data_IF_798082736334
#
_entry.id   IF_798082736334
#
_cell.length_a   1.000
_cell.length_b   1.000
_cell.length_c   1.000
_cell.angle_alpha   90.00
_cell.angle_beta   90.00
_cell.angle_gamma   90.00
#
_symmetry.space_group_name_H-M   'P 1'
#
loop_
_entity.id
_entity.type
_entity.pdbx_description
1 polymer ?
#
# COMPACT_ATOMS: atom_id res chain seq x y z
N UNK A 1 6.15 -38.91 -38.14
CA UNK A 1 6.07 -38.99 -36.60
C UNK A 1 6.96 -38.36 -35.71
N UNK A 2 8.13 -37.95 -35.90
CA UNK A 2 9.06 -36.87 -34.65
C UNK A 2 8.45 -35.33 -35.32
N UNK A 3 7.85 -35.68 -36.26
CA UNK A 3 7.56 -33.83 -36.86
C UNK A 3 6.18 -33.39 -36.33
N UNK A 4 5.40 -34.60 -36.64
CA UNK A 4 4.13 -34.26 -36.48
C UNK A 4 3.87 -34.44 -34.27
N UNK A 5 4.78 -35.01 -33.82
CA UNK A 5 5.14 -34.82 -32.10
C UNK A 5 5.02 -33.63 -32.04
N UNK A 6 6.07 -33.05 -32.68
CA UNK A 6 6.84 -31.79 -32.50
C UNK A 6 5.72 -30.53 -32.61
N UNK A 7 5.14 -30.52 -33.85
CA UNK A 7 3.80 -29.60 -34.01
C UNK A 7 2.88 -29.43 -33.21
N UNK A 8 2.75 -30.78 -32.87
CA UNK A 8 1.43 -31.35 -31.64
C UNK A 8 1.98 -30.37 -30.28
N UNK A 9 3.43 -30.43 -30.15
CA UNK A 9 3.97 -29.75 -28.61
C UNK A 9 3.57 -27.65 -28.95
N UNK A 10 4.48 -27.31 -29.76
CA UNK A 10 4.24 -26.15 -30.43
C UNK A 10 2.85 -25.41 -30.74
N UNK A 11 2.06 -26.01 -31.16
CA UNK A 11 0.87 -25.99 -31.01
C UNK A 11 0.10 -25.67 -29.73
N UNK A 12 0.40 -26.70 -28.35
CA UNK A 12 -0.25 -26.95 -27.49
C UNK A 12 0.28 -25.63 -26.27
N UNK A 13 1.48 -25.23 -26.49
CA UNK A 13 2.21 -24.55 -25.87
C UNK A 13 2.11 -23.09 -26.69
N UNK A 14 2.12 -22.59 -27.82
CA UNK A 14 1.53 -21.44 -28.23
C UNK A 14 0.16 -21.35 -27.67
N UNK A 15 -1.08 -22.46 -27.72
CA UNK A 15 -1.77 -22.40 -26.81
C UNK A 15 -1.93 -21.86 -25.02
N UNK A 16 -1.43 -22.29 -24.82
CA UNK A 16 -0.90 -22.15 -23.24
C UNK A 16 -0.52 -20.52 -23.01
N UNK A 17 0.05 -20.29 -24.20
CA UNK A 17 0.94 -18.72 -24.07
C UNK A 17 -0.36 -17.63 -24.15
N UNK A 18 -1.15 -17.74 -25.27
CA UNK A 18 -2.51 -17.53 -25.91
C UNK A 18 -3.36 -17.57 -24.22
N UNK A 19 -3.59 -18.57 -23.83
CA UNK A 19 -4.58 -18.44 -22.71
C UNK A 19 -4.15 -17.47 -21.42
N UNK A 20 -2.75 -17.65 -21.22
CA UNK A 20 -2.24 -17.03 -20.17
C UNK A 20 -1.61 -15.56 -20.59
N UNK A 21 -1.62 -15.07 -22.01
CA UNK A 21 -1.62 -13.21 -22.46
C UNK A 21 -3.23 -13.11 -21.98
N UNK A 22 -4.21 -13.93 -22.67
CA UNK A 22 -5.30 -13.10 -22.80
C UNK A 22 -6.11 -12.98 -21.28
N UNK A 23 -5.94 -14.24 -20.26
CA UNK A 23 -6.24 -13.70 -18.75
C UNK A 23 -5.50 -12.59 -18.76
N UNK A 24 -4.18 -12.43 -18.53
CA UNK A 24 -2.76 -11.20 -18.40
C UNK A 24 -3.85 -9.74 -18.31
N UNK A 25 -4.03 -10.01 -20.09
CA UNK A 25 -4.40 -9.07 -20.37
C UNK A 25 -6.32 -8.73 -20.05
N UNK A 26 -7.09 -9.36 -19.92
CA UNK A 26 -8.57 -9.44 -18.94
C UNK A 26 -7.99 -8.68 -17.53
N UNK A 27 -7.20 -9.56 -17.00
CA UNK A 27 -6.57 -8.81 -15.51
C UNK A 27 -6.10 -7.67 -15.52
N UNK A 28 -5.44 -6.58 -16.47
CA UNK A 28 -5.24 -5.31 -16.34
C UNK A 28 -6.01 -4.65 -17.35
N UNK A 29 -6.79 -5.31 -17.77
CA UNK A 29 -8.57 -4.35 -18.61
C UNK A 29 -9.27 -4.05 -17.13
N UNK A 30 -9.24 -4.79 -16.21
CA UNK A 30 -10.43 -4.90 -15.14
C UNK A 30 -9.46 -4.28 -13.83
N UNK A 31 -8.40 -4.63 -13.86
CA UNK A 31 -7.32 -3.69 -13.04
C UNK A 31 -7.14 -2.19 -13.26
N UNK A 32 -8.04 -1.62 -12.07
CA UNK A 32 -7.96 -0.10 -12.20
C UNK A 32 -7.08 0.27 -11.15
N UNK A 33 -5.98 1.22 -11.57
CA UNK A 33 -5.21 1.97 -10.69
C UNK A 33 -6.04 2.71 -9.67
N UNK A 34 -6.29 2.46 -8.58
CA UNK A 34 -6.58 3.17 -7.06
C UNK A 34 -5.37 4.05 -6.83
N UNK A 35 -5.73 5.32 -6.15
CA UNK A 35 -4.80 6.07 -5.09
C UNK A 35 -5.44 5.94 -3.49
N UNK A 36 -4.41 4.96 -3.04
CA UNK A 36 -4.68 4.68 -1.60
C UNK A 36 -3.86 6.08 -0.61
N UNK A 37 -4.51 5.90 0.09
CA UNK A 37 -3.55 7.10 1.37
C UNK A 37 -3.87 6.77 2.36
N UNK A 38 -2.64 6.05 3.32
CA UNK A 38 -2.42 5.54 3.87
C UNK A 38 -1.64 6.60 5.01
N UNK A 39 -2.50 6.86 6.54
CA UNK A 39 -2.47 7.87 7.24
C UNK A 39 -1.96 6.83 8.73
N UNK A 40 -0.80 7.11 9.06
CA UNK A 40 -0.50 6.80 9.94
C UNK A 40 -0.01 7.48 11.13
N UNK A 41 -0.47 7.58 12.52
CA UNK A 41 0.17 8.06 13.51
C UNK A 41 1.75 7.43 14.23
N UNK A 42 2.42 7.60 14.02
CA UNK A 42 3.55 7.16 14.19
C UNK A 42 4.01 7.59 15.65
N UNK A 43 4.00 8.76 16.16
CA UNK A 43 3.76 8.87 18.00
C UNK A 43 2.57 9.97 18.12
N UNK A 44 2.34 9.55 19.47
CA UNK A 44 0.95 10.36 19.86
C UNK A 44 1.64 10.19 21.54
N UNK A 45 1.73 11.83 22.08
CA UNK A 45 2.46 12.30 23.28
C UNK A 45 1.69 13.15 23.65
N UNK A 46 1.21 13.00 25.00
CA UNK A 46 0.45 13.80 25.90
C UNK A 46 1.68 14.72 26.37
N UNK A 47 1.88 16.14 25.89
CA UNK A 47 2.63 17.10 26.91
C UNK A 47 2.54 17.21 27.97
N UNK A 48 1.28 17.93 28.17
CA UNK A 48 0.70 18.72 29.68
C UNK A 48 -0.02 17.70 30.62
N UNK A 49 0.89 16.36 30.53
CA UNK A 49 0.30 15.31 31.44
C UNK A 49 0.18 16.00 33.15
N UNK A 50 -0.66 15.64 33.66
CA UNK A 50 -0.49 16.48 35.18
C UNK A 50 0.16 16.41 35.94
N UNK A 51 1.62 16.47 36.40
CA UNK A 51 2.16 16.01 37.48
C UNK A 51 1.99 16.92 38.59
N UNK A 52 0.69 17.40 38.95
CA UNK A 52 0.33 18.41 39.99
C UNK A 52 0.29 17.98 40.86
N UNK A 53 0.59 17.59 42.06
CA UNK A 53 0.16 16.99 43.61
C UNK A 53 -0.39 18.48 44.85
N UNK A 54 -0.59 18.39 45.65
CA UNK A 54 -1.36 18.92 46.54
C UNK A 54 -0.49 20.47 46.24
N UNK A 55 1.54 20.59 46.62
CA UNK A 55 2.10 21.71 46.55
C UNK A 55 2.89 21.79 45.55
N UNK A 56 2.59 21.08 44.13
CA UNK A 56 3.51 21.80 42.72
C UNK A 56 2.07 21.64 41.58
N UNK A 57 2.13 23.34 41.56
CA UNK A 57 1.27 23.74 40.27
C UNK A 57 2.12 23.66 38.65
N UNK A 58 2.41 22.78 38.15
CA UNK A 58 2.61 22.86 36.28
C UNK A 58 1.91 24.02 35.66
N UNK A 59 2.69 25.18 35.01
CA UNK A 59 1.47 25.91 33.74
C UNK A 59 2.36 25.21 32.55
N UNK A 60 1.86 25.41 31.48
CA UNK A 60 2.36 25.02 30.01
C UNK A 60 1.80 26.13 29.56
N UNK A 61 3.01 26.64 28.46
CA UNK A 61 2.56 28.21 27.67
C UNK A 61 2.86 27.75 26.29
N UNK A 62 2.38 27.92 25.15
CA UNK A 62 2.61 27.50 23.83
C UNK A 62 3.31 29.55 23.41
N UNK A 63 4.66 28.93 22.73
CA UNK A 63 5.10 30.42 22.90
C UNK A 63 5.00 31.46 23.79
N UNK A 64 5.40 31.09 24.99
CA UNK A 64 5.39 31.78 26.18
C UNK A 64 4.62 32.93 26.64
N UNK A 65 3.24 32.74 25.99
CA UNK A 65 2.03 33.55 26.19
C UNK A 65 0.93 33.15 26.35
N UNK A 66 0.39 32.14 25.64
CA UNK A 66 -0.86 31.51 25.00
C UNK A 66 -0.90 29.96 26.23
N UNK A 67 -1.05 30.05 27.75
CA UNK A 67 -1.72 29.28 28.52
C UNK A 67 -1.89 27.70 27.69
N UNK A 68 -1.26 26.73 27.96
CA UNK A 68 -2.33 25.37 27.08
C UNK A 68 -2.45 24.50 28.22
N UNK A 69 -3.37 23.36 27.91
CA UNK A 69 -3.94 22.23 28.67
C UNK A 69 -4.00 21.48 27.86
N UNK A 70 -3.44 19.75 28.27
CA UNK A 70 -4.26 18.60 27.34
C UNK A 70 -3.05 19.07 25.87
N UNK A 71 -2.05 19.55 26.28
CA UNK A 71 -1.53 19.50 24.58
C UNK A 71 -1.07 18.60 23.84
N UNK A 72 -1.99 18.02 23.18
CA UNK A 72 -0.87 16.87 22.08
C UNK A 72 0.31 17.04 20.77
N UNK A 73 1.24 16.50 21.19
CA UNK A 73 2.20 16.38 20.06
C UNK A 73 1.64 15.05 19.46
N UNK A 74 1.31 15.15 18.19
CA UNK A 74 1.11 14.06 17.49
C UNK A 74 2.11 14.30 15.97
N UNK A 75 3.26 12.61 15.69
CA UNK A 75 3.47 12.93 14.58
C UNK A 75 2.79 11.60 13.46
N UNK A 76 2.11 12.38 12.14
CA UNK A 76 1.80 11.61 11.18
C UNK A 76 2.49 11.70 9.85
N UNK A 77 2.55 9.89 9.62
CA UNK A 77 2.89 9.98 7.68
C UNK A 77 1.31 9.63 6.96
N UNK A 78 1.36 10.68 6.28
CA UNK A 78 0.41 10.20 5.11
C UNK A 78 1.58 9.81 3.89
N UNK A 79 1.17 8.58 3.81
CA UNK A 79 1.75 7.73 2.48
C UNK A 79 0.74 7.35 1.44
N UNK A 80 1.48 7.71 -0.03
CA UNK A 80 -0.05 6.89 -1.06
C UNK A 80 0.89 5.12 -0.98
N UNK A 81 -0.33 4.70 -1.02
CA UNK A 81 0.51 3.06 -1.06
C UNK A 81 -0.38 2.65 -2.15
N UNK A 82 -1.10 3.11 -3.09
CA UNK A 82 -1.92 2.77 -3.99
C UNK A 82 -0.89 2.66 -5.43
N UNK A 83 -1.60 1.81 -6.19
CA UNK A 83 -0.77 2.00 -7.30
C UNK A 83 -0.49 3.04 -8.33
N UNK A 84 -2.28 3.83 -8.33
CA UNK A 84 -2.45 5.49 -8.75
C UNK A 84 -1.66 6.61 -8.24
N UNK A 85 -0.98 7.40 -9.20
CA UNK A 85 -0.73 8.60 -8.77
C UNK A 85 -1.48 9.84 -8.56
N UNK A 86 -1.70 10.66 -7.20
CA UNK A 86 -2.46 11.51 -6.97
C UNK A 86 -2.10 12.89 -7.32
N UNK A 87 -2.84 13.17 -8.32
CA UNK A 87 -2.82 14.83 -9.05
C UNK A 87 -3.82 15.63 -8.37
N UNK A 88 -2.68 16.59 -7.73
CA UNK A 88 -3.02 17.96 -6.97
C UNK A 88 -3.85 19.00 -7.68
N UNK A 89 -3.11 19.50 -8.43
CA UNK A 89 -3.00 20.38 -9.59
C UNK A 89 -3.59 20.16 -11.35
N UNK A 90 -3.45 21.10 -11.81
CA UNK A 90 -3.85 20.82 -13.13
C UNK A 90 -5.51 20.80 -13.50
N UNK A 91 -5.83 20.31 -15.05
CA UNK A 91 -6.90 19.87 -15.45
C UNK A 91 -7.85 18.60 -15.19
N UNK A 92 -6.34 17.77 -15.16
CA UNK A 92 -6.47 16.34 -14.67
C UNK A 92 -6.61 16.36 -13.10
N UNK A 93 -6.65 17.24 -12.16
CA UNK A 93 -6.68 17.22 -11.02
C UNK A 93 -7.80 16.16 -10.48
N UNK A 94 -7.36 15.44 -9.03
CA UNK A 94 -8.15 14.30 -8.46
C UNK A 94 -9.17 15.13 -7.20
N UNK A 95 -7.91 15.83 -6.50
CA UNK A 95 -8.52 16.87 -5.18
C UNK A 95 -10.11 17.57 -6.17
N UNK A 96 -10.85 17.68 -5.48
CA UNK A 96 -12.37 18.29 -5.58
C UNK A 96 -11.92 19.90 -4.82
N UNK A 97 -10.86 19.64 -3.97
CA UNK A 97 -10.29 21.26 -4.01
C UNK A 97 -9.43 21.39 -4.27
N UNK A 98 -8.58 23.02 -4.24
CA UNK A 98 -7.18 22.98 -4.45
C UNK A 98 -6.50 22.36 -3.89
N UNK A 99 -6.23 22.26 -2.69
CA UNK A 99 -5.33 21.51 -2.18
C UNK A 99 -6.46 20.46 -0.44
N UNK A 100 -5.21 19.53 -0.59
CA UNK A 100 -6.15 18.68 0.21
C UNK A 100 -6.09 19.05 1.83
N UNK A 101 -7.59 19.14 2.48
CA UNK A 101 -7.27 19.33 3.95
C UNK A 101 -7.29 18.60 4.62
N UNK A 102 -6.64 19.00 5.41
CA UNK A 102 -6.61 18.18 6.59
C UNK A 102 -7.66 18.57 8.13
N UNK A 103 -7.94 17.65 8.35
CA UNK A 103 -9.08 17.80 9.50
C UNK A 103 -8.26 16.98 10.84
N UNK A 104 -8.47 17.57 12.07
CA UNK A 104 -8.37 16.96 13.17
C UNK A 104 -9.72 16.56 13.87
N UNK A 105 -9.91 15.39 14.15
CA UNK A 105 -11.09 15.02 15.18
C UNK A 105 -10.50 15.21 16.52
N UNK A 106 -11.77 15.42 17.51
CA UNK A 106 -11.64 15.93 18.62
C UNK A 106 -11.07 17.51 19.38
N UNK A 107 -9.93 17.97 18.12
CA UNK A 107 -9.39 19.16 18.56
C UNK A 107 -10.53 20.04 18.83
N UNK A 108 -9.89 20.91 19.91
CA UNK A 108 -10.70 22.10 20.90
C UNK A 108 -9.94 23.14 20.09
N UNK A 109 -8.04 23.00 20.08
CA UNK A 109 -7.21 24.20 19.17
C UNK A 109 -6.31 23.42 18.69
N UNK A 110 -6.06 23.81 17.66
CA UNK A 110 -4.81 23.57 16.65
C UNK A 110 -3.92 24.25 16.72
N UNK A 111 -2.99 24.30 17.50
CA UNK A 111 -1.67 25.41 17.73
C UNK A 111 -0.46 25.37 16.25
N UNK A 112 -0.22 24.32 15.80
CA UNK A 112 0.13 24.33 14.53
C UNK A 112 0.01 22.62 14.14
N UNK A 113 -0.09 23.06 12.95
CA UNK A 113 0.66 21.63 11.76
C UNK A 113 1.88 21.80 11.28
N UNK A 114 2.57 21.29 11.16
CA UNK A 114 4.29 21.41 9.99
C UNK A 114 4.76 20.11 9.56
N UNK A 115 5.04 20.48 8.48
CA UNK A 115 5.86 19.30 7.51
C UNK A 115 7.32 19.26 7.78
N UNK A 116 7.52 17.97 8.28
CA UNK A 116 8.96 17.47 9.35
C UNK A 116 9.47 17.26 8.14
N UNK A 117 9.16 16.47 7.14
CA UNK A 117 9.78 15.73 5.72
C UNK A 117 8.72 15.56 4.83
N UNK A 118 9.34 15.55 3.43
CA UNK A 118 8.34 14.89 2.30
C UNK A 118 9.44 14.16 0.86
N UNK A 119 9.02 13.53 0.68
CA UNK A 119 9.71 13.45 -1.02
C UNK A 119 9.01 13.50 -2.32
N UNK A 120 7.84 14.11 -1.57
CA UNK A 120 6.65 14.64 -3.23
C UNK A 120 7.01 16.34 -3.28
N UNK A 121 7.90 17.10 -2.82
CA UNK A 121 7.73 18.43 -2.77
C UNK A 121 6.16 19.50 -2.13
N UNK A 122 5.62 18.39 -1.41
CA UNK A 122 4.67 19.17 -0.76
C UNK A 122 4.94 19.63 0.10
N UNK A 123 3.98 21.06 0.69
CA UNK A 123 4.13 22.32 1.18
C UNK A 123 2.93 22.35 1.45
N UNK A 124 2.33 23.33 3.13
CA UNK A 124 1.19 23.06 4.03
C UNK A 124 0.70 24.59 3.91
N UNK A 125 -0.23 24.82 3.64
CA UNK A 125 -0.96 26.34 3.26
C UNK A 125 -1.84 25.80 4.03
N UNK A 126 -2.36 26.49 5.57
CA UNK A 126 -3.91 26.71 6.61
C UNK A 126 -4.15 25.40 6.72
N UNK A 127 -3.76 24.63 6.84
CA UNK A 127 -3.96 22.92 7.41
C UNK A 127 -3.77 22.26 5.82
N UNK A 128 -3.78 22.72 4.84
CA UNK A 128 -4.23 21.96 3.58
C UNK A 128 -2.75 21.84 2.93
N UNK A 129 -2.69 20.55 2.55
CA UNK A 129 -1.58 20.01 1.76
C UNK A 129 -1.45 20.64 0.48
N UNK A 130 -1.12 21.40 -0.19
CA UNK A 130 -0.52 21.29 -1.76
C UNK A 130 0.76 20.65 -2.13
N UNK A 131 0.32 20.39 -3.32
CA UNK A 131 1.36 19.28 -3.90
C UNK A 131 1.15 19.32 -5.34
N UNK A 132 1.94 19.02 -6.79
CA UNK A 132 1.45 18.87 -8.10
C UNK A 132 0.94 17.73 -8.30
N UNK A 133 1.91 17.00 -7.58
CA UNK A 133 1.49 15.24 -7.91
C UNK A 133 1.65 14.67 -6.72
N UNK A 134 1.18 13.24 -6.45
CA UNK A 134 1.48 12.87 -5.08
C UNK A 134 1.81 11.22 -6.02
N UNK A 135 2.79 10.21 -6.25
CA UNK A 135 3.30 9.21 -6.54
C UNK A 135 3.12 7.76 -5.31
N UNK A 136 3.05 6.84 -6.58
CA UNK A 136 3.79 5.66 -5.08
C UNK A 136 4.77 5.21 -4.83
N UNK A 137 3.92 5.02 -3.33
CA UNK A 137 5.74 5.31 -2.38
C UNK A 137 5.94 6.53 -1.92
N UNK A 138 5.25 7.61 -2.37
CA UNK A 138 5.98 9.00 -1.84
C UNK A 138 4.69 9.71 -0.59
N UNK A 139 5.59 10.10 0.30
CA UNK A 139 5.15 10.76 1.88
C UNK A 139 5.49 11.73 2.06
N UNK A 140 4.70 12.30 3.13
CA UNK A 140 4.25 13.54 4.13
C UNK A 140 4.69 13.07 5.09
N UNK A 141 5.55 13.44 5.84
CA UNK A 141 5.24 13.76 7.74
C UNK A 141 4.96 14.79 7.95
N UNK A 142 4.10 15.17 8.98
CA UNK A 142 3.89 16.13 9.91
C UNK A 142 3.54 16.04 11.57
N UNK A 143 4.06 16.89 11.87
CA UNK A 143 4.25 17.35 13.42
C UNK A 143 2.65 18.27 14.01
N UNK A 144 1.66 17.58 14.63
CA UNK A 144 0.87 18.78 15.40
C UNK A 144 0.60 18.50 16.45
N UNK A 145 0.55 19.79 16.99
CA UNK A 145 0.21 20.13 18.34
C UNK A 145 -1.20 20.63 18.67
N UNK A 146 -2.01 20.48 19.35
CA UNK A 146 -3.15 20.04 19.49
C UNK A 146 -3.70 20.39 20.97
N UNK A 147 -4.57 21.21 21.51
CA UNK A 147 -5.11 20.80 22.32
C UNK A 147 -6.63 20.23 22.19
N UNK A 148 -6.64 19.05 23.12
CA UNK A 148 -7.78 18.05 23.21
C UNK A 148 -7.92 17.19 24.22
N UNK A 149 -9.18 17.15 25.30
CA UNK A 149 -9.47 16.27 25.76
C UNK A 149 -9.04 15.00 25.65
N UNK A 150 -9.65 14.78 24.28
CA UNK A 150 -9.35 13.29 23.36
C UNK A 150 -8.23 13.19 23.04
N UNK A 151 -7.85 11.82 22.84
CA UNK A 151 -6.25 11.83 22.01
C UNK A 151 -7.17 12.13 20.62
N UNK A 152 -6.40 13.24 19.55
CA UNK A 152 -6.32 13.78 18.67
C UNK A 152 -6.78 12.83 17.53
N UNK A 153 -6.92 12.43 16.44
CA UNK A 153 -7.14 11.84 15.08
C UNK A 153 -7.35 12.74 13.82
N UNK A 154 -6.11 12.53 13.04
CA UNK A 154 -5.96 12.83 11.99
C UNK A 154 -6.79 12.21 10.75
N UNK A 155 -7.53 13.27 9.95
CA UNK A 155 -8.91 12.69 9.31
C UNK A 155 -8.79 13.42 7.73
N UNK A 156 -8.32 12.60 6.79
CA UNK A 156 -8.93 13.16 5.51
C UNK A 156 -10.25 12.65 4.85
N UNK A 157 -11.46 13.55 4.70
CA UNK A 157 -12.35 13.12 4.22
C UNK A 157 -12.43 12.39 2.44
N UNK A 158 -12.75 11.50 2.44
CA UNK A 158 -12.59 10.45 1.21
C UNK A 158 -13.90 10.93 -0.13
N UNK A 159 -14.26 11.75 0.44
CA UNK A 159 -15.04 12.97 -0.57
C UNK A 159 -14.06 14.21 -0.97
N UNK A 160 -13.30 14.02 -0.40
CA UNK A 160 -12.04 15.21 -1.22
C UNK A 160 -11.47 14.71 -2.67
N UNK A 161 -11.15 13.37 -2.39
CA UNK A 161 -10.48 12.91 -3.63
C UNK A 161 -10.71 11.82 -4.46
N UNK A 162 -11.30 12.05 -6.02
CA UNK A 162 -11.85 11.16 -6.35
C UNK A 162 -11.44 10.00 -6.83
N UNK A 163 -12.10 8.94 -6.60
CA UNK A 163 -11.66 7.70 -6.70
C UNK A 163 -10.52 7.46 -5.91
N UNK A 164 -10.37 7.19 -5.00
CA UNK A 164 -9.84 7.14 -3.73
C UNK A 164 -9.98 6.28 -2.63
N UNK A 165 -9.70 5.78 -1.84
CA UNK A 165 -9.48 4.98 -0.54
C UNK A 165 -8.21 5.48 0.58
N UNK A 166 -8.57 5.74 1.74
CA UNK A 166 -8.23 6.31 2.49
C UNK A 166 -8.12 5.02 3.81
N UNK A 167 -6.93 4.37 4.21
CA UNK A 167 -6.78 3.62 5.16
C UNK A 167 -5.74 4.39 6.33
N UNK A 168 -6.83 4.39 7.69
CA UNK A 168 -6.51 4.48 9.08
C UNK A 168 -5.47 3.27 9.72
N UNK A 169 -4.35 3.54 10.08
CA UNK A 169 -3.31 2.51 10.62
C UNK A 169 -2.71 3.42 11.76
N UNK A 170 -3.01 2.28 13.22
CA UNK A 170 -1.93 2.82 14.27
C UNK A 170 -0.69 2.48 14.29
N UNK A 171 0.35 3.04 14.14
CA UNK A 171 2.03 2.76 14.18
C UNK A 171 1.73 1.37 15.17
N UNK A 172 1.55 -0.09 14.65
CA UNK A 172 2.24 -0.95 15.22
C UNK A 172 3.88 -0.94 14.81
N UNK A 173 4.95 -0.40 15.48
CA UNK A 173 6.51 -0.96 15.07
C UNK A 173 6.29 -2.17 14.14
N UNK A 174 7.01 -2.15 13.01
CA UNK A 174 6.93 -2.90 12.23
C UNK A 174 8.47 -3.07 12.45
N UNK A 175 7.72 -4.82 13.51
CA UNK A 175 9.21 -5.75 13.11
C UNK A 175 9.78 -5.96 12.21
N UNK A 176 10.74 -5.57 12.10
CA UNK A 176 11.90 -5.95 10.71
C UNK A 176 11.80 -7.60 10.71
N UNK A 177 10.71 -7.51 9.74
CA UNK A 177 10.68 -9.29 9.62
C UNK A 177 12.08 -9.46 9.11
N UNK A 178 13.20 -9.93 9.91
CA UNK A 178 14.61 -10.12 9.22
C UNK A 178 14.19 -11.36 8.12
N UNK A 179 13.16 -12.07 8.00
CA UNK A 179 12.28 -12.67 6.91
C UNK A 179 11.74 -11.86 5.66
N UNK A 180 11.50 -10.65 5.60
CA UNK A 180 11.47 -10.19 4.38
C UNK A 180 11.25 -11.37 3.53
N UNK A 181 10.19 -11.53 2.57
CA UNK A 181 9.49 -12.87 0.99
C UNK A 181 10.37 -11.52 0.46
N UNK A 182 11.08 -12.11 -0.98
CA UNK A 182 11.30 -11.57 -2.22
C UNK A 182 10.02 -10.98 -2.58
N UNK A 183 9.11 -11.47 -2.68
CA UNK A 183 7.63 -11.46 -3.30
C UNK A 183 7.06 -10.02 -2.23
N UNK A 184 7.55 -9.48 -0.77
CA UNK A 184 7.29 -8.15 0.04
C UNK A 184 8.02 -6.74 -0.97
N UNK A 185 9.11 -7.40 -1.67
CA UNK A 185 9.90 -6.06 -2.25
C UNK A 185 9.55 -5.53 -3.69
N UNK A 186 8.52 -6.58 -4.54
CA UNK A 186 7.84 -6.37 -5.54
C UNK A 186 6.78 -5.48 -5.73
N UNK A 187 6.26 -4.82 -6.86
CA UNK A 187 4.96 -4.23 -6.72
C UNK A 187 3.49 -4.95 -6.41
N UNK A 188 2.43 -4.64 -5.78
CA UNK A 188 1.35 -5.48 -5.68
C UNK A 188 0.81 -5.76 -6.24
N UNK A 189 0.68 -5.08 -8.28
CA UNK A 189 -0.19 -5.35 -9.13
C UNK A 189 1.08 -6.83 -9.62
N UNK A 190 2.28 -6.94 -9.57
CA UNK A 190 3.19 -7.88 -10.20
C UNK A 190 3.12 -9.52 -9.37
N UNK A 191 2.85 -9.09 -7.74
CA UNK A 191 2.47 -9.92 -6.68
C UNK A 191 1.47 -10.80 -7.47
N UNK A 192 0.43 -10.07 -7.25
CA UNK A 192 -0.84 -10.24 -8.05
C UNK A 192 -1.11 -11.24 -9.15
N UNK A 193 -0.21 -10.56 -10.41
CA UNK A 193 0.10 -11.42 -11.68
C UNK A 193 0.78 -12.84 -10.82
N UNK A 194 2.03 -12.90 -10.41
CA UNK A 194 2.57 -14.20 -10.04
C UNK A 194 1.86 -15.00 -9.79
N UNK A 195 0.92 -14.64 -8.69
CA UNK A 195 -0.30 -15.60 -7.66
C UNK A 195 -1.26 -15.96 -9.29
N UNK A 196 -1.82 -15.33 -10.37
CA UNK A 196 -2.86 -15.68 -11.42
C UNK A 196 -1.96 -16.71 -11.91
N UNK A 197 -0.87 -16.15 -12.65
CA UNK A 197 0.04 -17.00 -13.04
C UNK A 197 0.58 -18.67 -12.34
N UNK A 198 1.06 -18.84 -10.81
CA UNK A 198 0.73 -19.96 -10.60
C UNK A 198 -0.19 -20.67 -10.07
N UNK A 199 -1.57 -20.44 -10.14
CA UNK A 199 -2.61 -21.14 -9.92
C UNK A 199 -2.75 -21.61 -11.23
N UNK A 200 -2.54 -20.34 -12.67
CA UNK A 200 -3.43 -20.96 -13.81
C UNK A 200 -1.97 -22.34 -14.16
N UNK A 201 -0.79 -21.96 -14.46
CA UNK A 201 0.16 -23.07 -14.22
C UNK A 201 0.02 -24.82 -13.43
N UNK A 202 -0.64 -24.19 -12.21
CA UNK A 202 -0.34 -25.13 -11.50
C UNK A 202 -1.66 -25.98 -11.64
N UNK A 203 -2.69 -25.25 -12.29
CA UNK A 203 -4.26 -26.19 -12.84
C UNK A 203 -3.49 -27.04 -13.78
N UNK A 204 -2.91 -26.47 -14.62
CA UNK A 204 -2.06 -27.20 -15.99
C UNK A 204 -1.34 -28.53 -16.04
N UNK A 205 -0.75 -28.21 -14.71
CA UNK A 205 0.43 -29.44 -14.35
C UNK A 205 -0.80 -30.70 -13.54
N UNK A 206 -1.19 -29.76 -12.96
CA UNK A 206 -2.35 -31.22 -12.00
C UNK A 206 -2.92 -31.90 -13.11
N UNK A 207 -3.81 -31.24 -14.00
CA UNK A 207 -4.58 -31.59 -14.67
C UNK A 207 -3.50 -32.62 -16.16
N UNK A 208 -2.22 -32.22 -16.22
CA UNK A 208 -1.74 -32.76 -17.33
C UNK A 208 -1.15 -34.32 -16.20
N UNK A 209 -0.83 -34.27 -15.11
CA UNK A 209 -0.49 -34.85 -14.12
C UNK A 209 -1.42 -36.25 -13.91
N UNK A 210 -2.95 -35.63 -13.71
CA UNK A 210 -3.74 -36.79 -13.79
C UNK A 210 -4.24 -37.41 -15.06
N UNK A 211 -3.84 -36.71 -16.39
CA UNK A 211 -3.73 -37.17 -18.03
C UNK A 211 -2.87 -38.38 -18.13
N UNK A 212 -1.47 -38.11 -17.44
CA UNK A 212 -0.16 -38.56 -17.74
C UNK A 212 -0.41 -40.20 -16.60
N UNK A 213 -1.35 -40.38 -15.52
CA UNK A 213 -1.04 -41.16 -14.89
C UNK A 213 -2.50 -42.10 -15.39
N UNK A 214 -3.35 -41.64 -16.05
CA UNK A 214 -4.41 -42.48 -16.95
C UNK A 214 -3.78 -42.93 -17.91
N UNK A 215 -2.80 -42.51 -18.36
CA UNK A 215 -1.75 -42.88 -19.61
C UNK A 215 -0.92 -43.68 -19.00
N UNK A 216 -0.58 -44.69 -19.45
CA UNK A 216 -0.13 -45.84 -18.66
C UNK A 216 1.69 -45.39 -19.71
N UNK A 217 2.61 -44.86 -19.90
CA UNK A 217 3.94 -45.46 -20.07
C UNK A 217 4.30 -44.45 -21.69
N UNK A 218 4.20 -43.37 -21.45
CA UNK A 218 5.11 -42.61 -22.61
C UNK A 218 6.22 -41.44 -21.88
N UNK A 219 7.00 -40.84 -22.77
CA UNK A 219 7.61 -39.61 -22.38
C UNK A 219 7.59 -37.92 -22.01
N UNK A 220 6.00 -38.11 -21.90
CA UNK A 220 5.10 -37.20 -21.87
C UNK A 220 5.09 -37.39 -20.12
N UNK A 221 5.32 -38.10 -19.26
CA UNK A 221 5.84 -38.28 -18.10
C UNK A 221 7.37 -37.36 -17.96
N UNK A 222 7.78 -37.36 -18.35
CA UNK A 222 9.65 -36.88 -18.22
C UNK A 222 9.15 -35.10 -18.15
N UNK A 223 8.48 -34.96 -19.42
CA UNK A 223 7.85 -32.82 -19.43
C UNK A 223 7.09 -33.10 -18.50
N UNK A 224 6.17 -33.64 -18.26
CA UNK A 224 5.34 -33.05 -16.76
C UNK A 224 6.41 -33.37 -15.55
N UNK A 225 7.41 -33.73 -15.26
CA UNK A 225 8.32 -33.34 -13.77
C UNK A 225 8.82 -32.76 -14.42
N UNK A 226 9.56 -31.80 -15.13
CA UNK A 226 10.35 -30.89 -15.32
C UNK A 226 9.18 -29.03 -15.58
N UNK A 227 7.90 -29.38 -15.24
CA UNK A 227 7.15 -28.41 -15.32
C UNK A 227 6.49 -28.60 -14.12
N UNK A 228 6.69 -29.65 -13.19
CA UNK A 228 6.53 -29.76 -11.86
C UNK A 228 7.39 -29.47 -10.98
N UNK A 229 8.57 -29.32 -11.67
CA UNK A 229 9.44 -28.67 -10.94
C UNK A 229 9.76 -27.42 -11.01
N UNK A 230 9.39 -26.48 -12.19
CA UNK A 230 9.86 -25.21 -12.39
C UNK A 230 8.17 -24.81 -11.45
N UNK A 231 6.74 -25.25 -11.26
CA UNK A 231 5.99 -24.79 -10.54
C UNK A 231 6.65 -25.08 -9.38
N UNK A 232 7.13 -25.98 -8.42
CA UNK A 232 7.62 -25.89 -7.13
C UNK A 232 8.54 -25.01 -6.93
N UNK A 233 9.41 -24.05 -8.12
CA UNK A 233 10.37 -22.98 -7.63
C UNK A 233 9.41 -22.18 -7.13
N UNK A 234 8.05 -22.03 -7.50
CA UNK A 234 7.65 -20.01 -7.51
C UNK A 234 6.85 -20.22 -5.95
N UNK A 235 7.01 -21.82 -4.92
CA UNK A 235 6.67 -21.36 -3.59
C UNK A 235 8.02 -20.90 -2.43
N UNK A 236 9.08 -20.97 -3.58
CA UNK A 236 10.43 -20.88 -3.16
C UNK A 236 10.44 -19.04 -3.37
N UNK A 237 9.68 -18.69 -3.74
CA UNK A 237 9.54 -16.91 -3.86
C UNK A 237 9.06 -16.48 -2.33
N UNK A 238 7.85 -17.54 -1.72
CA UNK A 238 7.17 -17.33 -0.64
C UNK A 238 7.68 -17.50 0.64
N UNK A 239 8.87 -18.09 0.69
CA UNK A 239 9.97 -18.91 1.39
C UNK A 239 11.33 -18.45 1.94
N UNK A 240 11.52 -17.51 0.92
CA UNK A 240 12.65 -16.98 0.77
C UNK A 240 12.51 -15.37 0.46
#
# INVERSE_FOLDING_TARGET
MLMEIFTKYIKTISTLVAITVGIVTIYFYFHKECVILEVKAMSVQLLTESTSTDDLRVQYFYKDTIPVQNLWQIQYVIRNIGDATLIGTGENKQLLSENLPLTIKNQEHIYSIAITQSNNEASLLNNRICFKQWRSGEFVELIAFVESKEQPQLIISDRDIKDSEIIYQKYTPETINENAKIVDYLPRWLVQTIKILYFIFGGIIALGSIIAICQKGTWISKLSVIFVLLSLLIPLLWIF
#
